data_IF_335588905534
#
_entry.id   IF_335588905534
#
_cell.length_a   1.000
_cell.length_b   1.000
_cell.length_c   1.000
_cell.angle_alpha   90.00
_cell.angle_beta   90.00
_cell.angle_gamma   90.00
#
_symmetry.space_group_name_H-M   'P 1'
#
loop_
_entity.id
_entity.type
_entity.pdbx_description
1 polymer ?
#
# COMPACT_ATOMS: atom_id res chain seq x y z
N UNK A 1 -3.44 4.97 11.36
CA UNK A 1 -2.88 4.72 11.54
C UNK A 1 -3.06 3.61 13.03
N UNK A 2 -2.37 2.73 13.50
CA UNK A 2 -2.63 2.05 14.40
C UNK A 2 -0.72 2.62 15.47
N UNK A 3 -1.06 3.35 16.34
CA UNK A 3 -0.12 3.93 17.65
C UNK A 3 -0.53 3.76 18.92
N UNK A 4 0.31 2.80 20.03
CA UNK A 4 0.23 3.24 21.10
C UNK A 4 -1.44 2.68 21.59
N UNK A 5 -2.00 1.40 21.17
CA UNK A 5 -2.42 1.08 21.17
C UNK A 5 -4.20 1.45 20.58
N UNK A 6 -4.15 2.65 19.36
CA UNK A 6 -5.07 3.67 19.23
C UNK A 6 -5.15 3.69 17.49
N UNK A 7 -6.42 3.63 17.42
CA UNK A 7 -6.09 3.84 15.56
C UNK A 7 -6.67 5.66 15.75
N UNK A 8 -5.33 6.19 14.59
CA UNK A 8 -5.68 7.37 13.78
C UNK A 8 -6.10 7.30 12.80
N UNK A 9 -6.63 8.47 11.74
CA UNK A 9 -7.30 8.78 10.81
C UNK A 9 -6.45 10.06 10.45
N UNK A 10 -5.43 9.60 9.61
CA UNK A 10 -4.59 10.35 8.81
C UNK A 10 -5.06 10.63 7.96
N UNK A 11 -5.35 12.10 7.48
CA UNK A 11 -5.80 12.82 6.39
C UNK A 11 -4.48 13.52 5.57
N UNK A 12 -3.92 13.17 4.23
CA UNK A 12 -2.80 14.21 3.60
C UNK A 12 -3.91 16.28 3.18
N UNK A 13 -2.58 16.38 3.73
CA UNK A 13 -3.26 17.98 3.83
C UNK A 13 -2.98 18.45 2.34
N UNK A 14 -4.25 19.13 1.23
CA UNK A 14 -4.40 19.83 -0.03
C UNK A 14 -2.81 20.32 -0.08
N UNK A 15 -2.27 20.00 -1.41
CA UNK A 15 -0.55 20.48 -1.58
C UNK A 15 0.34 19.90 -0.87
N UNK A 16 0.38 18.94 -0.58
CA UNK A 16 1.36 18.26 -0.01
C UNK A 16 1.67 17.06 -0.47
N UNK A 17 0.91 16.56 -1.92
CA UNK A 17 0.88 15.73 -2.98
C UNK A 17 0.18 16.04 -3.99
N UNK A 18 0.77 15.80 -5.36
CA UNK A 18 0.53 16.26 -6.48
C UNK A 18 -0.29 15.36 -7.20
N UNK A 19 -1.62 16.17 -7.08
CA UNK A 19 -3.21 15.75 -7.29
C UNK A 19 -3.28 14.61 -8.27
N UNK A 20 -2.34 15.62 -9.28
CA UNK A 20 -2.61 15.32 -11.05
C UNK A 20 -1.46 14.05 -11.69
N UNK A 21 -0.94 13.57 -10.40
CA UNK A 21 0.16 12.94 -11.15
C UNK A 21 -0.66 11.20 -10.35
N UNK A 22 -0.96 10.21 -11.29
CA UNK A 22 -2.32 9.20 -10.55
C UNK A 22 -1.28 8.15 -9.87
N UNK A 23 0.01 8.23 -10.12
CA UNK A 23 0.91 7.16 -9.42
C UNK A 23 1.26 8.03 -7.75
N UNK A 24 1.58 9.14 -7.62
CA UNK A 24 2.01 9.56 -6.35
C UNK A 24 0.61 10.36 -5.88
N UNK A 25 -0.72 10.26 -6.54
CA UNK A 25 -1.42 10.57 -5.95
C UNK A 25 -2.08 9.80 -4.66
N UNK A 26 -1.52 8.41 -4.67
CA UNK A 26 -2.35 7.15 -3.89
C UNK A 26 -1.68 7.44 -2.78
N UNK A 27 -2.59 7.00 -1.97
CA UNK A 27 -2.29 6.94 -0.53
C UNK A 27 -0.53 6.15 0.33
N UNK A 28 -0.16 5.05 -0.81
CA UNK A 28 0.82 4.03 -0.42
C UNK A 28 2.00 5.17 -0.57
N UNK A 29 2.00 5.79 -1.84
CA UNK A 29 2.99 6.69 -2.57
C UNK A 29 2.86 8.04 -1.67
N UNK A 30 2.01 8.76 -0.80
CA UNK A 30 1.89 9.83 -0.29
C UNK A 30 2.05 9.25 0.98
N UNK A 31 2.09 8.47 1.43
CA UNK A 31 2.97 7.85 2.86
C UNK A 31 4.49 7.09 3.01
N UNK A 32 4.82 6.78 1.28
CA UNK A 32 6.24 7.00 1.17
C UNK A 32 6.50 8.37 1.40
N UNK A 33 6.25 9.25 0.23
CA UNK A 33 7.39 10.11 0.03
C UNK A 33 7.30 11.26 1.22
N UNK A 34 5.66 11.58 2.29
CA UNK A 34 5.63 12.30 2.98
C UNK A 34 5.78 12.25 4.40
N UNK A 35 6.29 10.58 4.60
CA UNK A 35 6.23 9.65 6.36
C UNK A 35 7.39 8.64 6.12
N UNK A 36 7.35 7.37 5.64
CA UNK A 36 8.55 6.81 5.61
C UNK A 36 9.93 6.95 5.01
N UNK A 37 10.02 8.07 4.05
CA UNK A 37 11.47 8.07 3.53
C UNK A 37 11.92 8.55 4.50
N UNK A 38 11.08 10.67 4.48
CA UNK A 38 11.73 11.28 4.95
C UNK A 38 11.64 11.13 6.45
N UNK A 39 10.74 10.93 7.12
CA UNK A 39 10.52 10.57 9.18
C UNK A 39 11.30 9.25 9.51
N UNK A 40 10.83 8.38 9.16
CA UNK A 40 11.41 7.14 9.38
C UNK A 40 12.75 6.36 8.93
N UNK A 41 13.50 7.61 7.46
CA UNK A 41 13.87 6.62 6.61
C UNK A 41 14.09 5.36 6.30
N UNK A 42 12.79 4.77 5.68
CA UNK A 42 12.53 4.12 4.77
C UNK A 42 12.58 4.44 3.67
N UNK A 43 13.82 3.63 2.68
CA UNK A 43 13.63 4.51 1.56
C UNK A 43 12.85 3.10 0.38
N UNK A 44 13.84 2.05 -0.19
CA UNK A 44 13.12 1.09 -0.76
C UNK A 44 12.46 -0.13 0.26
N UNK A 45 11.11 0.20 0.09
CA UNK A 45 10.19 -0.94 1.46
C UNK A 45 10.33 -2.48 0.93
N UNK A 46 10.95 -2.36 -0.47
CA UNK A 46 11.09 -4.18 -1.14
C UNK A 46 12.57 -4.80 0.20
N UNK A 47 13.46 -4.01 0.14
CA UNK A 47 14.61 -4.01 0.99
C UNK A 47 14.55 -3.93 2.62
N UNK A 48 13.95 -3.20 2.83
CA UNK A 48 14.19 -2.29 3.72
C UNK A 48 13.63 -3.26 5.07
N UNK A 49 14.09 -4.04 6.24
CA UNK A 49 13.76 -4.81 7.12
C UNK A 49 12.94 -4.55 8.34
N UNK A 50 12.75 -3.07 8.36
CA UNK A 50 11.89 -2.08 9.49
C UNK A 50 10.57 -2.11 8.79
N UNK A 51 10.11 -2.76 7.92
CA UNK A 51 8.66 -2.49 7.15
C UNK A 51 8.41 -3.80 7.06
N UNK A 52 6.70 -4.41 7.05
CA UNK A 52 6.49 -5.46 6.74
C UNK A 52 5.12 -5.50 6.21
N UNK A 53 4.49 -6.80 5.51
CA UNK A 53 3.11 -6.28 4.50
C UNK A 53 2.10 -7.16 5.78
N UNK A 54 0.99 -7.44 5.86
CA UNK A 54 -0.23 -7.67 5.59
C UNK A 54 -0.95 -7.97 4.69
N UNK A 55 -0.89 -9.49 4.38
CA UNK A 55 -2.12 -9.79 2.99
C UNK A 55 -3.86 -9.37 3.55
N UNK A 56 -3.83 -8.39 2.42
CA UNK A 56 -5.46 -7.96 2.69
C UNK A 56 -6.55 -9.07 3.16
N UNK A 57 -6.49 -10.26 3.37
CA UNK A 57 -7.21 -11.32 3.63
C UNK A 57 -6.94 -11.43 5.24
N UNK A 58 -5.96 -10.67 5.82
CA UNK A 58 -5.97 -10.61 7.76
C UNK A 58 -6.70 -9.77 7.97
N UNK A 59 -6.66 -8.45 7.39
CA UNK A 59 -7.41 -7.04 7.76
C UNK A 59 -6.61 -6.33 8.92
N UNK A 60 -7.78 -5.60 9.80
CA UNK A 60 -7.05 -4.62 10.68
C UNK A 60 -6.55 -5.14 12.19
N UNK A 61 -6.88 -6.40 12.28
CA UNK A 61 -7.07 -7.14 13.73
C UNK A 61 -5.57 -7.74 13.48
N UNK A 62 -4.66 -8.41 12.53
CA UNK A 62 -3.83 -8.66 12.34
C UNK A 62 -2.90 -7.73 12.49
N UNK A 63 -2.55 -6.50 11.73
CA UNK A 63 -2.07 -5.38 11.97
C UNK A 63 -2.21 -5.13 13.59
N UNK A 64 -3.18 -4.61 14.39
CA UNK A 64 -3.00 -4.47 15.76
C UNK A 64 -2.30 -5.69 16.54
N UNK A 65 -2.62 -6.90 15.98
CA UNK A 65 -1.98 -8.26 17.00
C UNK A 65 -0.38 -7.81 16.35
N UNK A 66 -0.05 -7.50 15.05
CA UNK A 66 1.89 -7.29 15.15
C UNK A 66 2.14 -6.58 15.77
N UNK A 67 1.81 -5.37 16.04
CA UNK A 67 1.84 -4.27 16.82
C UNK A 67 2.14 -4.25 18.86
N UNK A 68 0.72 -5.04 18.49
CA UNK A 68 0.21 -5.29 20.29
C UNK A 68 1.58 -6.32 20.74
N UNK A 69 2.21 -7.44 19.78
CA UNK A 69 3.10 -8.61 20.34
C UNK A 69 4.81 -7.70 20.53
N UNK A 70 4.54 -6.54 20.10
CA UNK A 70 5.82 -5.47 20.48
C UNK A 70 6.83 -5.91 19.71
N UNK A 71 6.65 -6.81 18.47
CA UNK A 71 7.71 -6.85 17.09
C UNK A 71 7.43 -5.58 16.00
N UNK A 72 6.90 -4.91 16.31
CA UNK A 72 6.31 -3.59 15.67
C UNK A 72 5.93 -2.63 16.09
N UNK A 73 6.28 -1.00 15.74
CA UNK A 73 5.70 -0.39 16.74
C UNK A 73 4.55 0.84 16.00
N UNK A 74 4.46 0.38 14.82
CA UNK A 74 3.30 1.44 13.88
C UNK A 74 2.88 0.25 13.07
N UNK A 75 1.50 0.20 12.86
CA UNK A 75 0.80 0.01 11.62
C UNK A 75 0.39 0.90 10.86
N UNK A 76 0.28 0.71 9.44
CA UNK A 76 -0.65 1.87 8.51
C UNK A 76 -1.73 0.72 7.84
N UNK A 77 -3.10 0.82 7.44
CA UNK A 77 -4.29 0.86 7.03
C UNK A 77 -3.98 1.94 5.62
N UNK A 78 -4.13 1.30 4.64
CA UNK A 78 -4.87 2.37 3.61
C UNK A 78 -6.06 1.90 2.79
N UNK A 79 -6.54 3.13 2.16
CA UNK A 79 -7.59 3.24 1.36
C UNK A 79 -6.88 1.86 0.37
N UNK A 80 -8.00 0.89 -0.61
CA UNK A 80 -7.37 0.29 -1.53
C UNK A 80 -7.51 1.02 -2.29
N UNK A 81 -6.14 0.85 -3.73
CA UNK A 81 -6.57 1.30 -4.88
C UNK A 81 -7.84 0.80 -5.66
N UNK A 82 -8.47 1.92 -6.22
CA UNK A 82 -9.71 1.51 -7.27
C UNK A 82 -8.60 0.57 -8.46
N UNK A 83 -10.05 -0.34 -9.23
CA UNK A 83 -10.09 -0.63 -10.72
C UNK A 83 -9.84 0.37 -11.34
N UNK A 84 -10.15 1.80 -11.31
CA UNK A 84 -10.40 2.76 -11.97
C UNK A 84 -8.91 3.18 -11.73
N UNK A 85 -8.39 3.56 -10.85
CA UNK A 85 -6.86 4.14 -10.32
C UNK A 85 -5.77 3.27 -10.94
N UNK A 86 -6.21 2.40 -10.96
CA UNK A 86 -5.64 0.91 -11.80
C UNK A 86 -5.51 0.93 -13.40
N UNK A 87 -6.24 1.11 -13.70
CA UNK A 87 -6.18 1.27 -15.53
C UNK A 87 -5.86 2.67 -15.62
N UNK A 88 -6.13 3.85 -14.68
CA UNK A 88 -5.63 4.94 -15.23
C UNK A 88 -4.21 4.66 -15.26
N UNK A 89 -3.26 4.03 -13.95
CA UNK A 89 -1.56 3.99 -14.12
C UNK A 89 -1.66 3.41 -15.59
N UNK A 90 -2.09 2.25 -15.71
CA UNK A 90 -1.89 1.39 -17.03
C UNK A 90 -2.07 2.03 -18.21
N UNK A 91 -3.01 2.96 -18.46
CA UNK A 91 -3.13 3.64 -19.66
C UNK A 91 -1.82 5.16 -19.85
N UNK A 92 -1.40 5.24 -18.70
CA UNK A 92 -0.40 6.20 -18.45
C UNK A 92 0.88 5.53 -18.80
N UNK A 93 0.98 4.61 -19.03
CA UNK A 93 2.46 3.74 -19.17
C UNK A 93 3.62 3.58 -18.07
N UNK A 94 2.61 3.73 -17.10
CA UNK A 94 3.57 4.05 -15.54
C UNK A 94 3.07 2.85 -14.53
N UNK A 95 3.83 2.32 -13.58
CA UNK A 95 4.66 1.74 -13.12
C UNK A 95 3.50 1.18 -11.94
N UNK A 96 2.85 0.94 -11.24
CA UNK A 96 2.58 0.67 -9.49
C UNK A 96 3.53 0.44 -8.28
N UNK A 97 3.30 1.18 -7.48
CA UNK A 97 4.07 1.29 -6.35
C UNK A 97 3.57 -0.11 -5.68
N UNK A 98 5.34 -0.05 -5.50
CA UNK A 98 5.43 -1.65 -4.66
C UNK A 98 4.49 -1.65 -4.10
N UNK A 99 3.27 -3.06 -3.81
CA UNK A 99 3.02 -3.90 -2.46
C UNK A 99 1.86 -2.58 -2.43
N UNK A 100 1.51 -2.08 -3.41
CA UNK A 100 0.04 -0.84 -3.15
C UNK A 100 -1.17 -1.56 -3.61
N UNK A 101 -1.33 -2.60 -4.10
CA UNK A 101 -2.43 -3.68 -4.83
C UNK A 101 -2.32 -5.15 -3.76
N UNK A 102 -3.32 -5.49 -3.28
CA UNK A 102 -3.90 -7.05 -2.85
C UNK A 102 -4.94 -7.35 -4.29
N UNK A 103 -4.67 -8.35 -5.01
CA UNK A 103 -5.72 -9.17 -5.96
C UNK A 103 -6.24 -10.74 -5.15
N UNK A 104 -7.64 -10.57 -5.36
CA UNK A 104 -8.09 -11.90 -4.67
C UNK A 104 -8.89 -12.36 -5.48
N UNK A 105 -9.10 -13.71 -6.12
CA UNK A 105 -7.85 -14.90 -5.88
C UNK A 105 -6.57 -14.22 -6.44
N UNK A 106 -5.39 -15.04 -5.99
CA UNK A 106 -4.32 -14.38 -6.59
C UNK A 106 -4.46 -15.48 -7.46
N UNK A 107 -3.78 -14.27 -8.59
CA UNK A 107 -3.68 -15.26 -10.31
C UNK A 107 -3.21 -16.62 -10.25
N UNK A 108 -3.65 -17.86 -10.83
CA UNK A 108 -3.07 -18.94 -10.96
C UNK A 108 -2.13 -18.78 -11.56
N UNK A 109 -1.15 -19.16 -11.47
CA UNK A 109 0.49 -19.75 -12.08
C UNK A 109 -0.05 -20.76 -12.75
N UNK A 110 -0.06 -20.75 -14.36
CA UNK A 110 -0.12 -21.65 -15.60
C UNK A 110 -1.39 -21.22 -16.22
N UNK A 111 -2.11 -20.70 -15.95
CA UNK A 111 -3.43 -20.14 -16.37
C UNK A 111 -2.96 -20.34 -18.33
N UNK A 112 -3.42 -21.53 -18.98
CA UNK A 112 -3.26 -21.40 -20.21
C UNK A 112 -4.96 -21.01 -20.69
N UNK A 113 -4.86 -20.18 -22.25
CA UNK A 113 -6.21 -19.91 -22.67
C UNK A 113 -5.59 -20.30 -23.81
N UNK A 114 -6.73 -21.41 -24.76
CA UNK A 114 -6.60 -21.58 -25.84
C UNK A 114 -8.10 -20.98 -26.46
N UNK A 115 -7.86 -20.19 -27.10
CA UNK A 115 -9.39 -19.51 -27.69
C UNK A 115 -9.56 -20.57 -28.60
N UNK A 116 -11.05 -20.87 -29.13
CA UNK A 116 -11.44 -21.92 -29.83
C UNK A 116 -11.96 -20.68 -30.93
N UNK A 117 -11.71 -21.29 -32.08
CA UNK A 117 -12.42 -20.57 -33.27
C UNK A 117 -13.73 -20.74 -33.62
#
# INVERSE_FOLDING_TARGET
MYLDKKWYRLTAKSGTFPEKDPVKRLDISILQDNLLSPVLGIGDPRKDKRIDFVGGIRGLKELEKRVKSGDWKVAFALHPTSIEELMTIADSGKIMPPKSTWFEPKLKSGLVVHLLD
#
